data_IF_001573627441
#
_entry.id   IF_001573627441
#
_cell.length_a   1.000
_cell.length_b   1.000
_cell.length_c   1.000
_cell.angle_alpha   90.00
_cell.angle_beta   90.00
_cell.angle_gamma   90.00
#
_symmetry.space_group_name_H-M   'P 1'
#
loop_
_entity.id
_entity.type
_entity.pdbx_description
1 polymer ?
#
# COMPACT_ATOMS: atom_id res chain seq x y z
N UNK A 1 16.53 -8.10 8.14
CA UNK A 1 15.95 -9.11 7.08
C UNK A 1 14.01 -8.80 7.79
N UNK A 2 13.32 -8.16 7.35
CA UNK A 2 11.81 -8.45 7.90
C UNK A 2 11.05 -8.42 6.84
N UNK A 3 10.28 -9.71 7.25
CA UNK A 3 8.97 -10.14 5.75
C UNK A 3 7.68 -8.86 6.44
N UNK A 4 7.54 -8.04 6.11
CA UNK A 4 5.86 -7.35 5.95
C UNK A 4 4.85 -8.12 5.17
N UNK A 5 3.87 -7.91 6.19
CA UNK A 5 2.35 -8.34 5.79
C UNK A 5 1.95 -7.02 5.28
N UNK A 6 1.41 -7.13 4.09
CA UNK A 6 0.27 -6.16 3.69
C UNK A 6 -0.81 -6.19 3.54
N UNK A 7 -1.84 -5.60 3.96
CA UNK A 7 -3.12 -5.99 3.64
C UNK A 7 -3.97 -4.64 3.36
N UNK A 8 -5.10 -5.18 2.14
CA UNK A 8 -5.31 -4.12 1.57
C UNK A 8 -7.33 -4.52 1.28
N UNK A 9 -8.12 -3.42 2.16
CA UNK A 9 -9.36 -3.49 1.69
C UNK A 9 -9.78 -2.65 0.47
N UNK A 10 -10.54 -2.56 -0.36
CA UNK A 10 -10.34 -2.11 -2.01
C UNK A 10 -12.06 -2.07 -2.21
N UNK A 11 -12.79 -0.85 -2.38
CA UNK A 11 -13.97 -0.58 -2.98
C UNK A 11 -13.80 -0.72 -4.50
N UNK A 12 -14.32 -1.71 -4.93
CA UNK A 12 -14.95 -1.63 -6.41
C UNK A 12 -16.08 -0.98 -6.81
N UNK A 13 -16.37 0.53 -8.31
CA UNK A 13 -17.86 0.76 -8.28
C UNK A 13 -18.12 -0.37 -9.35
N UNK A 14 -19.26 -0.64 -8.94
CA UNK A 14 -20.31 -1.58 -9.47
C UNK A 14 -20.59 -1.07 -11.39
N UNK A 15 -20.43 -0.18 -11.28
CA UNK A 15 -20.53 0.53 -12.28
C UNK A 15 -19.45 -0.07 -13.69
N UNK A 16 -18.61 -0.32 -13.33
CA UNK A 16 -17.24 -1.05 -13.83
C UNK A 16 -16.54 -2.29 -13.51
N UNK A 17 -16.73 -3.40 -14.32
CA UNK A 17 -16.60 -4.47 -13.82
C UNK A 17 -14.82 -4.32 -13.62
N UNK A 18 -14.00 -4.29 -12.75
CA UNK A 18 -12.88 -4.38 -12.64
C UNK A 18 -12.37 -5.85 -12.31
N UNK A 19 -11.54 -6.40 -13.23
CA UNK A 19 -10.89 -8.00 -13.04
C UNK A 19 -9.99 -8.06 -11.80
N UNK A 20 -10.20 -8.79 -10.82
CA UNK A 20 -9.38 -8.56 -9.97
C UNK A 20 -7.86 -9.45 -10.01
N UNK A 21 -7.71 -10.03 -11.07
CA UNK A 21 -6.38 -10.13 -11.60
C UNK A 21 -5.77 -8.64 -11.74
N UNK A 22 -5.85 -7.81 -13.00
CA UNK A 22 -5.84 -6.37 -12.61
C UNK A 22 -4.97 -5.94 -11.34
N UNK A 23 -6.15 -5.69 -10.34
CA UNK A 23 -5.57 -5.02 -9.18
C UNK A 23 -4.33 -6.00 -8.38
N UNK A 24 -4.38 -7.10 -8.67
CA UNK A 24 -3.22 -8.15 -8.22
C UNK A 24 -2.15 -7.53 -8.70
N UNK A 25 -2.04 -7.46 -9.95
CA UNK A 25 -1.26 -7.25 -10.62
C UNK A 25 -0.39 -5.45 -10.26
N UNK A 26 -1.17 -4.57 -10.31
CA UNK A 26 -0.82 -3.22 -9.85
C UNK A 26 -0.53 -3.49 -8.21
N UNK A 27 -0.80 -4.00 -7.42
CA UNK A 27 -0.25 -4.61 -5.71
C UNK A 27 1.11 -5.14 -5.97
N UNK A 28 1.44 -6.16 -7.27
CA UNK A 28 2.40 -6.69 -6.79
C UNK A 28 3.30 -5.66 -7.81
N UNK A 29 3.30 -4.80 -8.46
CA UNK A 29 4.38 -3.98 -9.35
C UNK A 29 4.88 -2.37 -7.61
N UNK A 30 3.60 -2.04 -6.90
CA UNK A 30 4.20 -1.66 -5.66
C UNK A 30 4.96 -2.87 -4.91
N UNK A 31 4.85 -3.46 -4.51
CA UNK A 31 5.52 -4.32 -3.50
C UNK A 31 7.34 -4.66 -4.54
N UNK A 32 7.49 -5.24 -5.59
CA UNK A 32 8.26 -5.39 -6.37
C UNK A 32 9.53 -4.33 -6.20
N UNK A 33 8.43 -2.69 -5.74
CA UNK A 33 9.70 -1.47 -5.72
C UNK A 33 10.65 -1.75 -4.97
N UNK A 34 10.10 -2.37 -3.69
CA UNK A 34 10.70 -3.00 -2.03
C UNK A 34 11.16 -3.91 -1.95
N UNK A 35 10.37 -4.79 -2.11
CA UNK A 35 11.01 -6.55 -2.46
C UNK A 35 12.69 -6.96 -2.80
N UNK A 36 13.19 -7.40 -1.98
CA UNK A 36 14.52 -8.47 -1.91
C UNK A 36 15.46 -6.94 -1.79
N UNK A 37 15.13 -5.30 -1.69
CA UNK A 37 15.90 -4.22 -1.42
C UNK A 37 16.51 -3.69 0.10
N UNK A 38 17.45 -3.32 -0.10
CA UNK A 38 17.59 -2.76 1.51
C UNK A 38 16.47 -1.05 1.25
N UNK A 39 15.24 -1.07 2.41
CA UNK A 39 14.62 0.14 2.03
C UNK A 39 15.45 1.31 2.58
N UNK A 40 16.20 1.55 3.30
CA UNK A 40 16.88 2.79 3.22
C UNK A 40 17.68 3.17 2.40
N UNK A 41 17.90 2.26 1.06
CA UNK A 41 18.05 2.74 -0.44
C UNK A 41 17.42 2.59 -1.78
N UNK A 42 16.23 2.82 -1.19
CA UNK A 42 14.64 3.37 -1.92
C UNK A 42 13.80 4.38 -1.27
N UNK A 43 13.76 5.45 -2.70
CA UNK A 43 13.06 6.83 -2.25
C UNK A 43 11.69 6.45 -1.78
N UNK A 44 10.97 6.77 -1.03
CA UNK A 44 11.74 7.79 0.07
C UNK A 44 12.25 7.44 1.17
N UNK A 45 12.56 6.85 1.45
CA UNK A 45 12.99 5.61 2.61
C UNK A 45 14.98 6.07 2.87
N UNK A 46 15.34 6.29 1.66
CA UNK A 46 16.76 6.98 1.47
C UNK A 46 17.32 8.16 2.68
N UNK A 47 15.58 9.05 2.76
CA UNK A 47 15.83 9.83 4.17
C UNK A 47 14.97 10.16 4.83
N UNK A 48 13.93 9.30 4.74
CA UNK A 48 13.47 8.75 6.24
C UNK A 48 13.26 7.91 6.44
N UNK A 49 13.29 7.86 7.58
CA UNK A 49 12.78 6.41 8.42
C UNK A 49 11.99 5.42 7.91
N UNK A 50 12.29 4.39 7.25
CA UNK A 50 11.04 3.30 7.24
C UNK A 50 10.44 2.97 8.50
N UNK A 51 9.60 3.48 9.89
CA UNK A 51 8.85 3.10 10.63
C UNK A 51 7.65 2.89 9.91
N UNK A 52 6.99 1.56 10.62
CA UNK A 52 5.41 1.66 10.35
C UNK A 52 4.82 2.34 9.98
N UNK A 53 4.52 3.55 10.14
CA UNK A 53 3.80 4.63 9.90
C UNK A 53 4.00 5.11 8.79
N UNK A 54 5.43 5.26 8.41
CA UNK A 54 5.82 5.96 7.35
C UNK A 54 5.87 5.33 6.19
N UNK A 55 5.50 3.72 5.95
CA UNK A 55 5.52 2.72 5.24
C UNK A 55 4.08 2.82 4.75
N UNK A 56 2.88 2.35 5.84
CA UNK A 56 1.65 3.01 5.30
C UNK A 56 1.38 3.75 4.59
N UNK A 57 1.59 5.10 5.22
CA UNK A 57 0.99 6.19 4.70
C UNK A 57 1.65 6.55 3.30
N UNK A 58 3.06 5.88 3.13
CA UNK A 58 3.74 5.86 1.33
C UNK A 58 2.85 4.89 0.67
N UNK A 59 2.49 3.64 1.36
CA UNK A 59 2.18 2.48 0.04
C UNK A 59 0.73 2.96 0.59
N UNK A 60 -0.47 3.62 1.16
CA UNK A 60 -1.66 4.41 1.11
C UNK A 60 -1.38 5.16 -0.11
N UNK A 61 -0.93 6.18 -0.53
CA UNK A 61 -0.48 7.24 -1.01
C UNK A 61 -0.43 6.03 -3.05
N UNK A 62 0.67 5.43 -2.62
CA UNK A 62 1.00 4.51 -3.93
C UNK A 62 -0.46 3.52 -4.79
N UNK A 63 -0.56 2.82 -3.45
CA UNK A 63 -1.64 2.22 -4.34
C UNK A 63 -2.99 2.67 -4.00
N UNK A 64 -3.54 4.15 -3.75
CA UNK A 64 -4.48 4.45 -3.68
C UNK A 64 -4.49 5.10 -5.27
N UNK A 65 -3.72 5.45 -5.61
CA UNK A 65 -3.21 6.45 -6.88
C UNK A 65 -2.97 5.19 -7.94
N UNK A 66 -2.86 3.95 -8.30
CA UNK A 66 -2.88 3.51 -9.41
C UNK A 66 -4.62 3.07 -9.16
N UNK A 67 -4.79 2.50 -7.86
CA UNK A 67 -6.26 2.06 -8.03
C UNK A 67 -7.68 2.76 -8.37
N UNK A 68 -7.34 4.46 -8.07
CA UNK A 68 -8.03 5.51 -8.90
C UNK A 68 -8.33 5.24 -10.48
N UNK A 69 -7.09 5.08 -11.05
CA UNK A 69 -6.97 4.53 -12.63
C UNK A 69 -8.02 3.56 -12.83
N UNK A 70 -8.26 2.19 -11.53
CA UNK A 70 -9.43 1.30 -12.17
C UNK A 70 -10.68 1.23 -11.75
N UNK A 71 -10.60 2.36 -11.11
CA UNK A 71 -12.02 3.24 -11.05
C UNK A 71 -11.96 1.84 -9.29
N UNK A 72 -11.35 1.79 -8.36
CA UNK A 72 -11.28 1.41 -7.52
C UNK A 72 -10.63 2.02 -6.77
N UNK A 73 -11.07 1.89 -5.01
CA UNK A 73 -10.66 2.64 -4.08
C UNK A 73 -10.37 2.01 -2.79
N UNK A 74 -9.29 2.42 -2.45
CA UNK A 74 -8.15 2.63 -1.31
C UNK A 74 -9.39 2.64 -0.25
N UNK A 75 -10.20 1.53 0.69
CA UNK A 75 -10.61 2.12 1.80
C UNK A 75 -10.10 1.95 3.33
N UNK A 76 -8.86 1.09 3.32
CA UNK A 76 -8.14 0.45 4.43
C UNK A 76 -6.48 -0.30 3.84
N UNK A 77 -5.65 -0.21 4.81
CA UNK A 77 -4.47 -0.96 4.48
C UNK A 77 -3.99 -0.86 5.97
N UNK A 78 -3.26 -2.44 5.76
CA UNK A 78 -2.70 -2.41 6.85
C UNK A 78 -1.20 -2.56 6.79
N UNK A 79 -0.26 -2.44 7.21
CA UNK A 79 1.54 -3.28 7.09
C UNK A 79 1.46 -3.53 8.45
N UNK A 80 2.21 -4.91 8.47
CA UNK A 80 2.90 -5.45 9.57
C UNK A 80 4.50 -5.80 9.69
N UNK A 81 5.18 -5.97 10.72
CA UNK A 81 6.54 -6.05 10.30
C UNK A 81 6.73 -7.64 11.29
N UNK A 82 5.55 -8.30 12.35
CA UNK A 82 5.35 -9.47 13.08
C UNK A 82 3.58 -9.59 13.06
N UNK A 83 3.39 -10.67 13.56
CA UNK A 83 2.05 -11.34 13.64
C UNK A 83 1.40 -10.21 14.92
N UNK A 84 1.98 -9.26 16.09
CA UNK A 84 1.58 -8.71 16.80
C UNK A 84 1.64 -6.85 16.67
N UNK A 85 2.37 -6.90 15.64
CA UNK A 85 3.14 -5.54 15.55
C UNK A 85 2.33 -4.73 13.96
N UNK A 86 1.49 -4.28 13.88
CA UNK A 86 0.85 -3.46 12.56
C UNK A 86 0.34 -1.95 13.21
N UNK A 87 0.73 -1.67 11.86
CA UNK A 87 -0.26 -0.21 11.28
C UNK A 87 -1.00 0.08 10.31
N UNK A 88 -2.41 0.70 10.97
CA UNK A 88 -3.36 0.37 10.03
C UNK A 88 -3.72 2.10 9.78
N UNK A 89 -4.27 2.13 8.84
CA UNK A 89 -4.54 3.62 8.00
C UNK A 89 -5.95 3.25 7.10
N UNK A 90 -7.04 3.98 7.11
CA UNK A 90 -8.27 4.13 6.74
C UNK A 90 -8.37 5.34 6.03
N UNK A 91 -9.32 5.36 4.79
CA UNK A 91 -9.25 6.29 4.17
C UNK A 91 -10.08 7.64 4.66
N UNK A 92 -10.50 7.83 5.56
CA UNK A 92 -10.99 9.10 6.49
C UNK A 92 -10.15 9.89 7.31
N UNK A 93 -8.80 8.87 7.46
CA UNK A 93 -8.17 9.14 8.27
C UNK A 93 -6.67 10.05 7.26
N UNK A 94 -6.78 9.33 6.04
CA UNK A 94 -6.08 9.94 5.05
C UNK A 94 -6.09 10.95 4.23
N UNK A 95 -5.68 12.57 4.69
CA UNK A 95 -5.79 13.97 3.88
C UNK A 95 -5.57 13.80 2.82
N UNK A 96 -5.13 12.72 1.88
CA UNK A 96 -4.90 12.65 0.94
C UNK A 96 -4.92 13.77 -0.09
N UNK A 97 -3.51 14.93 -0.45
CA UNK A 97 -3.40 15.79 -1.50
C UNK A 97 -3.69 14.97 -3.03
#
# INVERSE_FOLDING_TARGET
MHTWAVICEIHVNNDCMVPFNAIEAELKEVSARVSGKFLNEVPPFDRINPTLENLTTYFFEVISNILRKSNAVLTRLEIGESPTRFYCMTLDQWSGQ
#
